data_IF_377116001980
#
_entry.id   IF_377116001980
#
_cell.length_a   1.000
_cell.length_b   1.000
_cell.length_c   1.000
_cell.angle_alpha   90.00
_cell.angle_beta   90.00
_cell.angle_gamma   90.00
#
_symmetry.space_group_name_H-M   'P 1'
#
loop_
_entity.id
_entity.type
_entity.pdbx_description
1 polymer ?
#
# COMPACT_ATOMS: atom_id res chain seq x y z
N UNK A 1 8.67 -15.73 3.58
CA UNK A 1 8.50 -15.34 4.80
C UNK A 1 8.65 -13.71 4.96
N UNK A 2 7.99 -12.35 4.26
CA UNK A 2 7.91 -11.44 4.02
C UNK A 2 6.50 -10.21 4.75
N UNK A 3 5.00 -10.44 4.42
CA UNK A 3 4.23 -9.72 4.25
C UNK A 3 3.74 -10.61 5.74
N UNK A 4 3.38 -10.82 6.15
CA UNK A 4 3.08 -11.50 7.65
C UNK A 4 3.96 -10.73 8.51
N UNK A 5 5.02 -10.24 8.11
CA UNK A 5 6.44 -9.53 9.16
C UNK A 5 5.90 -8.26 9.08
N UNK A 6 5.75 -8.06 7.81
CA UNK A 6 4.96 -6.65 7.47
C UNK A 6 3.68 -5.54 8.40
N UNK A 7 3.08 -7.13 8.40
CA UNK A 7 1.66 -6.32 9.00
C UNK A 7 1.62 -6.13 10.61
N UNK A 8 2.96 -7.11 11.34
CA UNK A 8 3.52 -7.16 12.44
C UNK A 8 3.73 -5.75 13.23
N UNK A 9 4.42 -4.55 11.83
CA UNK A 9 5.28 -3.48 12.20
C UNK A 9 3.86 -2.36 12.03
N UNK A 10 2.45 -2.72 11.13
CA UNK A 10 1.78 -1.50 11.01
C UNK A 10 0.80 -1.63 12.52
N UNK A 11 0.49 -0.81 13.24
CA UNK A 11 -0.13 -0.57 14.13
C UNK A 11 -1.95 -0.99 13.49
N UNK A 12 -3.03 -1.14 14.13
CA UNK A 12 -4.12 -2.49 14.10
C UNK A 12 -5.20 -1.08 13.38
N UNK A 13 -5.08 -0.01 13.84
CA UNK A 13 -5.83 1.26 13.40
C UNK A 13 -5.52 1.61 11.98
N UNK A 14 -3.50 1.52 11.27
CA UNK A 14 -3.76 1.94 10.38
C UNK A 14 -3.85 0.84 9.35
N UNK A 15 -3.75 -0.53 9.66
CA UNK A 15 -3.91 -1.61 8.73
C UNK A 15 -5.91 -2.07 8.56
N UNK A 16 -6.73 -1.16 9.33
CA UNK A 16 -8.05 -1.00 9.60
C UNK A 16 -8.15 0.24 8.16
N UNK A 17 -7.30 1.57 8.03
CA UNK A 17 -7.32 2.45 7.13
C UNK A 17 -6.92 1.97 5.79
N UNK A 18 -5.84 1.41 5.86
CA UNK A 18 -5.55 0.80 4.76
C UNK A 18 -6.77 -0.10 3.93
N UNK A 19 -7.07 -0.73 4.69
CA UNK A 19 -8.51 -2.13 4.33
C UNK A 19 -9.52 -1.27 3.53
N UNK A 20 -10.06 -0.33 4.55
CA UNK A 20 -11.46 0.80 3.68
C UNK A 20 -10.61 1.12 2.38
N UNK A 21 -9.44 2.02 1.86
CA UNK A 21 -8.79 2.54 0.90
C UNK A 21 -8.79 1.37 -0.03
N UNK A 22 -8.40 0.45 0.69
CA UNK A 22 -8.18 -1.10 -1.07
C UNK A 22 -10.67 -1.11 -1.34
N UNK A 23 -11.04 -1.14 -0.70
CA UNK A 23 -12.32 -1.42 -0.81
C UNK A 23 -12.76 0.16 -1.83
N UNK A 24 -12.20 1.55 -1.75
CA UNK A 24 -12.65 2.36 -2.77
C UNK A 24 -12.89 2.13 -4.25
N UNK A 25 -14.06 2.56 -4.69
CA UNK A 25 -14.54 2.50 -5.88
C UNK A 25 -13.17 2.86 -7.25
N UNK A 26 -12.54 3.77 -6.77
CA UNK A 26 -11.32 4.49 -7.36
C UNK A 26 -10.07 3.35 -6.75
N UNK A 27 -10.00 2.60 -7.32
CA UNK A 27 -8.96 1.43 -7.07
C UNK A 27 -7.27 2.20 -7.13
N UNK A 28 -7.22 3.24 -8.28
CA UNK A 28 -5.98 3.92 -8.19
C UNK A 28 -5.72 4.64 -6.67
N UNK A 29 -6.58 5.63 -6.55
CA UNK A 29 -6.79 6.32 -4.97
C UNK A 29 -6.83 5.24 -3.77
N UNK A 30 -7.21 4.43 -4.02
CA UNK A 30 -6.96 3.49 -2.84
C UNK A 30 -5.90 3.02 -2.54
N UNK A 31 -5.47 2.42 -3.74
CA UNK A 31 -4.05 2.08 -3.53
C UNK A 31 -2.93 3.02 -3.20
N UNK A 32 -2.91 3.99 -3.57
CA UNK A 32 -2.19 5.34 -3.44
C UNK A 32 -2.08 5.81 -1.90
N UNK A 33 -3.49 5.42 -1.81
CA UNK A 33 -3.62 5.92 0.17
C UNK A 33 -3.22 5.15 0.96
N UNK A 34 -3.33 3.97 0.47
CA UNK A 34 -2.50 2.27 1.18
C UNK A 34 -1.18 2.65 1.42
N UNK A 35 -0.41 3.05 0.21
CA UNK A 35 1.06 3.40 0.20
C UNK A 35 1.28 4.30 0.83
N UNK A 36 0.47 5.50 0.84
CA UNK A 36 1.19 6.40 2.09
C UNK A 36 1.36 6.18 3.10
N UNK A 37 -0.09 5.41 3.61
CA UNK A 37 0.26 4.61 5.13
C UNK A 37 1.31 3.79 5.05
N UNK A 38 1.57 3.07 4.68
CA UNK A 38 2.37 2.04 4.88
C UNK A 38 4.17 2.80 4.41
N UNK A 39 4.40 3.86 3.94
CA UNK A 39 5.79 4.62 3.88
C UNK A 39 6.40 5.25 5.32
N UNK A 40 5.06 5.24 6.02
CA UNK A 40 5.20 5.48 8.01
C UNK A 40 5.57 4.35 8.35
N UNK A 41 5.63 3.30 7.92
CA UNK A 41 5.91 1.72 9.16
C UNK A 41 7.29 0.79 8.02
N UNK A 42 7.42 1.22 6.67
CA UNK A 42 7.85 -0.04 6.34
C UNK A 42 9.16 0.65 5.57
N UNK A 43 10.02 0.04 5.43
CA UNK A 43 11.90 0.46 4.68
C UNK A 43 11.63 0.73 3.37
N UNK A 44 12.58 1.31 2.88
CA UNK A 44 12.38 1.43 1.32
C UNK A 44 12.04 0.18 0.41
N UNK A 45 12.56 -0.69 0.75
CA UNK A 45 12.72 -1.92 0.60
C UNK A 45 11.87 -2.90 0.77
N UNK A 46 11.59 -3.01 1.50
CA UNK A 46 10.18 -3.16 1.93
C UNK A 46 8.82 -3.17 1.10
N UNK A 47 8.76 -1.50 1.08
CA UNK A 47 7.61 -0.51 0.48
C UNK A 47 8.08 -1.11 -1.08
N UNK A 48 9.15 -0.88 -1.92
CA UNK A 48 9.42 -1.49 -3.13
C UNK A 48 8.61 -3.25 -3.46
N UNK A 49 9.07 -4.47 -2.61
CA UNK A 49 8.20 -5.57 -2.55
C UNK A 49 6.53 -5.49 -2.59
N UNK A 50 6.30 -4.18 -1.96
CA UNK A 50 4.59 -4.21 -1.89
C UNK A 50 4.43 -3.36 -3.36
N UNK A 51 4.87 -2.40 -3.55
CA UNK A 51 4.36 -1.79 -4.66
C UNK A 51 4.95 -2.69 -5.66
N UNK A 52 5.84 -3.04 -6.12
CA UNK A 52 5.82 -4.89 -7.12
C UNK A 52 4.93 -5.79 -7.29
N UNK A 53 4.28 -5.82 -6.20
CA UNK A 53 2.55 -6.99 -5.73
C UNK A 53 1.81 -6.00 -6.78
N UNK A 54 1.62 -5.16 -6.00
CA UNK A 54 0.37 -3.78 -6.67
C UNK A 54 0.69 -3.66 -8.18
N UNK A 55 2.13 -3.44 -8.65
CA UNK A 55 1.95 -3.69 -10.53
C UNK A 55 1.48 -4.64 -11.20
N UNK A 56 1.08 -5.42 -10.37
CA UNK A 56 0.64 -6.98 -11.48
C UNK A 56 -1.20 -6.85 -11.22
N UNK A 57 -1.39 -5.82 -10.60
CA UNK A 57 -2.74 -5.04 -10.51
C UNK A 57 -3.17 -4.16 -10.75
N UNK A 58 -2.64 -3.10 -10.38
CA UNK A 58 -2.44 -1.52 -11.00
C UNK A 58 -1.81 -1.12 -11.71
N UNK A 59 -1.56 -0.04 -12.60
CA UNK A 59 -1.05 0.77 -13.12
C UNK A 59 -0.64 1.64 -12.35
N UNK A 60 1.02 1.08 -11.48
CA UNK A 60 1.32 2.01 -10.28
C UNK A 60 1.81 3.15 -10.82
N UNK A 61 2.75 3.55 -12.17
CA UNK A 61 3.32 4.47 -12.64
C UNK A 61 1.68 6.00 -12.87
N UNK A 62 0.71 5.34 -12.97
CA UNK A 62 -0.31 6.27 -13.06
C UNK A 62 -0.97 6.24 -11.12
N UNK A 63 -0.54 5.65 -10.54
CA UNK A 63 -1.24 6.07 -9.01
C UNK A 63 0.18 6.58 -8.66
N UNK A 64 1.57 6.81 -8.68
CA UNK A 64 2.80 7.28 -7.99
C UNK A 64 2.58 8.69 -8.93
N UNK A 65 2.49 8.88 -10.36
CA UNK A 65 1.57 10.43 -10.93
C UNK A 65 0.84 11.26 -11.24
N UNK A 66 -0.24 10.43 -10.10
CA UNK A 66 -1.38 10.96 -10.00
C UNK A 66 -1.06 12.80 -9.79
N UNK A 67 -1.36 13.92 -10.14
CA UNK A 67 -1.53 15.11 -10.08
C UNK A 67 -2.97 15.49 -9.25
#
# INVERSE_FOLDING_TARGET
MKLFTISDKIPKEEQNKINDYLQYKNQKIGVRKSLDVLENYLSEKELYEVKKIARKFIDMDTVENAD
#
